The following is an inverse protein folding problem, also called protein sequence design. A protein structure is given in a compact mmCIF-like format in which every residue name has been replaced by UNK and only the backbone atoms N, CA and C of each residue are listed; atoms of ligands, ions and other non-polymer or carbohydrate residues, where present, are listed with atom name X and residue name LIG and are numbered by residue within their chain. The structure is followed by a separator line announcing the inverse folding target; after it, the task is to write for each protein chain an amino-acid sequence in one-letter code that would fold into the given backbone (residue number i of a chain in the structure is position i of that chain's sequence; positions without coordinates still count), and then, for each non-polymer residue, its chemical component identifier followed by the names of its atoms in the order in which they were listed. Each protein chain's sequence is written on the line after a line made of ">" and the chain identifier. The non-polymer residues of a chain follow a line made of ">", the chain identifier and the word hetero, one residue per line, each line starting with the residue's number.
data_IF_989168685359
#
_entry.id   IF_989168685359
#
_cell.length_a   1.000
_cell.length_b   1.000
_cell.length_c   1.000
_cell.angle_alpha   90.00
_cell.angle_beta   90.00
_cell.angle_gamma   90.00
#
_symmetry.space_group_name_H-M   'P 1'
#
loop_
_entity.id
_entity.type
_entity.pdbx_description
1 polymer ?
#
# COMPACT_ATOMS: atom_id res chain seq x y z
N UNK A 1 -0.30 -8.17 10.13
CA UNK A 1 0.03 -6.57 9.90
C UNK A 1 -1.12 -5.61 10.29
N UNK A 2 -1.90 -6.15 9.59
CA UNK A 2 -3.60 -5.29 9.59
C UNK A 2 -3.32 -4.64 10.69
N UNK A 3 -3.49 -5.04 12.06
CA UNK A 3 -3.70 -4.35 13.37
C UNK A 3 -3.05 -3.18 13.90
N UNK A 4 -1.42 -3.49 13.20
CA UNK A 4 -0.32 -2.51 13.87
C UNK A 4 -0.38 -1.81 12.86
N UNK A 5 -0.48 -1.70 11.12
CA UNK A 5 -1.00 -0.63 10.51
C UNK A 5 -2.04 -0.23 10.80
N UNK A 6 -3.34 -0.54 10.93
CA UNK A 6 -4.86 0.42 11.68
C UNK A 6 -4.27 1.22 13.02
N UNK A 7 -3.58 0.50 13.79
CA UNK A 7 -3.26 1.55 15.01
C UNK A 7 -2.33 2.79 14.56
N UNK A 8 -1.50 2.17 13.78
CA UNK A 8 -0.31 3.28 13.39
C UNK A 8 -1.01 4.32 12.21
N UNK A 9 -2.10 4.09 11.17
CA UNK A 9 -2.25 4.81 10.40
C UNK A 9 -2.20 6.19 9.86
N UNK A 10 -1.79 6.68 10.66
CA UNK A 10 -0.77 8.36 10.69
C UNK A 10 0.24 8.55 10.35
N UNK A 11 1.21 7.22 10.39
CA UNK A 11 2.50 7.20 10.77
C UNK A 11 3.39 6.22 9.54
N UNK A 12 2.40 5.94 8.57
CA UNK A 12 3.32 4.98 7.35
C UNK A 12 2.50 5.33 6.20
N UNK A 13 3.72 5.38 4.94
CA UNK A 13 3.32 5.74 3.82
C UNK A 13 3.84 4.07 2.97
N UNK A 14 2.95 4.23 1.64
CA UNK A 14 3.46 3.58 1.04
C UNK A 14 4.19 3.99 -0.19
N UNK A 15 5.31 3.49 -0.97
CA UNK A 15 5.83 3.92 -1.84
C UNK A 15 6.77 2.88 -2.43
N UNK A 16 7.10 2.49 -4.14
CA UNK A 16 8.36 2.02 -4.21
C UNK A 16 9.54 2.97 -4.24
N UNK A 17 10.62 2.13 -4.63
CA UNK A 17 12.23 3.47 -4.77
C UNK A 17 12.44 3.62 -6.34
N UNK A 18 11.47 3.08 -7.38
CA UNK A 18 11.20 3.42 -8.83
C UNK A 18 10.08 3.59 -9.46
N UNK A 19 9.80 4.13 -10.08
CA UNK A 19 8.34 4.13 -10.82
C UNK A 19 8.42 2.98 -12.14
N UNK A 20 7.56 1.80 -12.14
CA UNK A 20 6.90 1.25 -12.45
C UNK A 20 5.40 0.72 -12.18
N UNK A 21 4.85 1.89 -12.97
CA UNK A 21 3.43 1.51 -12.28
C UNK A 21 2.52 0.03 -12.88
N UNK A 22 3.16 -1.02 -13.74
CA UNK A 22 2.82 -2.18 -13.92
C UNK A 22 2.67 -3.19 -12.71
N UNK A 23 3.63 -2.85 -11.73
CA UNK A 23 3.96 -3.66 -10.73
C UNK A 23 2.76 -3.50 -9.60
N UNK A 24 2.32 -2.34 -9.59
CA UNK A 24 1.68 -2.03 -8.58
C UNK A 24 0.25 -3.21 -7.91
N UNK A 25 -0.54 -3.65 -8.99
CA UNK A 25 -1.54 -4.47 -8.53
C UNK A 25 -0.88 -5.52 -7.50
N UNK A 26 0.00 -6.23 -7.89
CA UNK A 26 0.38 -6.98 -6.36
C UNK A 26 0.23 -6.26 -5.57
N UNK A 27 0.99 -5.39 -4.98
CA UNK A 27 0.64 -4.50 -3.57
C UNK A 27 -0.46 -4.27 -3.09
N UNK A 28 -1.26 -4.07 -4.24
CA UNK A 28 -2.88 -3.41 -3.93
C UNK A 28 -3.61 -4.74 -3.53
N UNK A 29 -3.37 -5.93 -4.35
CA UNK A 29 -4.00 -7.11 -3.86
C UNK A 29 -3.44 -7.14 -2.62
N UNK A 30 -2.19 -7.23 -1.75
CA UNK A 30 -1.57 -7.16 -0.68
C UNK A 30 -2.55 -6.75 0.37
N UNK A 31 -3.00 -5.82 0.09
CA UNK A 31 -3.09 -4.29 1.17
C UNK A 31 -4.64 -4.25 1.45
N UNK A 32 -5.75 -4.54 0.55
CA UNK A 32 -7.16 -4.54 0.05
C UNK A 32 -7.38 -5.12 0.20
N UNK A 33 -7.03 -6.46 -0.42
CA UNK A 33 -7.77 -7.70 -0.01
C UNK A 33 -7.91 -8.73 1.05
N UNK A 34 -8.82 -9.63 1.67
CA UNK A 34 -8.59 -11.00 2.52
C UNK A 34 -7.96 -12.03 2.17
N UNK A 35 -7.40 -11.61 0.33
CA UNK A 35 -7.13 -12.86 -0.55
C UNK A 35 -6.38 -13.89 0.51
N UNK A 36 -6.43 -15.22 0.55
CA UNK A 36 -5.14 -15.84 1.09
C UNK A 36 -4.43 -16.62 0.57
N UNK A 37 -2.96 -17.02 0.68
CA UNK A 37 -2.14 -17.64 -0.09
C UNK A 37 -1.73 -17.33 -1.68
N UNK A 38 -1.66 -16.64 -1.91
CA UNK A 38 -1.26 -16.15 -3.34
C UNK A 38 -0.09 -16.23 -4.22
N UNK A 39 0.25 -16.25 -5.63
CA UNK A 39 1.59 -16.51 -5.80
C UNK A 39 1.67 -14.58 -6.07
N UNK A 40 3.58 -14.60 -5.83
CA UNK A 40 3.66 -13.50 -6.04
C UNK A 40 4.02 -12.94 -7.60
N UNK A 41 3.72 -11.99 -8.04
CA UNK A 41 4.43 -11.76 -9.28
C UNK A 41 5.56 -12.17 -10.22
N UNK A 42 6.41 -12.20 -9.38
CA UNK A 42 8.07 -12.12 -9.80
C UNK A 42 8.73 -13.92 -9.29
N UNK A 43 8.57 -14.72 -10.05
CA UNK A 43 9.11 -15.98 -9.88
C UNK A 43 10.61 -15.90 -9.11
N UNK A 44 11.34 -14.76 -9.23
CA UNK A 44 12.68 -15.19 -8.46
C UNK A 44 13.19 -14.26 -7.45
N UNK A 45 11.95 -13.51 -7.22
CA UNK A 45 12.44 -12.24 -5.81
C UNK A 45 11.05 -12.79 -4.44
N UNK A 46 10.78 -13.45 -4.41
CA UNK A 46 9.85 -13.93 -3.47
C UNK A 46 9.41 -15.81 -3.29
N UNK A 47 9.88 -16.13 -2.95
CA UNK A 47 9.66 -17.73 -3.17
C UNK A 47 8.12 -18.05 -2.17
N UNK A 48 7.53 -17.29 -1.31
CA UNK A 48 6.59 -17.20 -0.60
C UNK A 48 5.86 -16.30 -0.79
N UNK A 49 4.27 -17.01 -0.61
CA UNK A 49 2.75 -16.69 -0.99
C UNK A 49 2.58 -15.32 -0.22
N UNK A 50 1.83 -14.67 -0.85
CA UNK A 50 1.65 -13.68 0.12
C UNK A 50 0.05 -13.36 0.65
N UNK A 51 -0.46 -12.84 1.48
CA UNK A 51 -1.67 -12.70 2.43
C UNK A 51 -1.94 -11.11 2.38
N UNK A 52 -3.35 -11.15 1.94
CA UNK A 52 -3.67 -10.52 1.75
C UNK A 52 -4.37 -9.78 3.54
N UNK A 53 -4.54 -8.34 3.53
CA UNK A 53 -4.52 -7.32 4.58
C UNK A 53 -5.58 -6.90 5.13
N UNK A 54 -6.64 -6.66 3.98
CA UNK A 54 -7.83 -6.21 4.06
C UNK A 54 -8.10 -5.19 5.27
N UNK A 55 -7.10 -4.12 4.52
CA UNK A 55 -7.14 -2.77 5.30
C UNK A 55 -8.21 -2.03 5.17
N UNK A 56 -9.08 -1.08 6.22
CA UNK A 56 -9.92 -0.36 5.80
C UNK A 56 -9.44 0.79 4.98
N UNK A 57 -10.59 1.40 3.99
CA UNK A 57 -10.31 2.49 3.18
C UNK A 57 -9.78 3.69 3.68
N UNK A 58 -9.73 4.46 4.94
CA UNK A 58 -9.74 5.39 5.46
C UNK A 58 -7.75 4.88 5.84
N UNK A 59 -7.74 3.87 6.10
CA UNK A 59 -6.23 3.60 6.07
C UNK A 59 -5.41 3.46 5.27
N UNK A 60 -5.77 3.05 4.19
CA UNK A 60 -6.02 3.22 2.49
C UNK A 60 -5.43 4.32 1.64
N UNK A 61 -6.73 5.29 2.11
CA UNK A 61 -5.85 7.01 1.79
C UNK A 61 -4.98 7.16 2.69
N UNK A 62 -5.03 6.98 3.77
CA UNK A 62 -3.78 7.77 4.12
C UNK A 62 -2.06 6.87 4.20
N UNK A 63 -2.29 5.96 3.68
CA UNK A 63 -1.35 4.80 2.97
C UNK A 63 -1.11 5.82 1.97
N UNK A 64 -1.73 5.61 1.16
CA UNK A 64 -1.58 6.19 -0.76
C UNK A 64 -1.61 7.57 -0.85
N UNK A 65 -1.85 8.27 -0.18
CA UNK A 65 -1.66 9.75 0.10
C UNK A 65 -1.76 10.75 1.27
N UNK A 66 -3.01 10.81 1.96
CA UNK A 66 -3.19 11.80 2.83
C UNK A 66 -1.86 11.89 3.60
N UNK A 67 -1.23 10.99 4.27
CA UNK A 67 -0.27 11.04 4.97
C UNK A 67 1.16 11.49 4.14
N UNK A 68 1.26 11.45 3.05
CA UNK A 68 2.21 11.96 2.13
C UNK A 68 1.95 13.71 2.05
N UNK A 69 0.85 13.84 1.63
CA UNK A 69 0.00 15.04 1.77
C UNK A 69 0.00 16.33 2.74
N UNK A 70 0.49 15.59 3.97
CA UNK A 70 1.16 16.24 5.51
C UNK A 70 2.19 16.29 5.44
N UNK A 71 3.08 15.19 5.01
CA UNK A 71 5.01 15.69 5.37
C UNK A 71 5.67 16.19 4.03
N UNK A 72 5.15 15.73 2.98
CA UNK A 72 5.98 16.59 2.17
C UNK A 72 5.70 17.90 1.24
N UNK A 73 6.78 18.93 1.55
CA UNK A 73 5.84 20.13 1.24
C UNK A 73 6.06 19.87 -0.43
N UNK A 74 5.63 21.05 -0.86
CA UNK A 74 4.87 21.14 -2.62
C UNK A 74 4.00 20.28 -3.14
N UNK A 75 3.80 19.39 -2.35
CA UNK A 75 1.87 18.35 -2.90
C UNK A 75 1.47 19.13 -3.44
N UNK A 76 1.07 19.40 -4.65
CA UNK A 76 -0.38 19.91 -4.81
C UNK A 76 -1.93 18.57 -4.33
N UNK A 77 -2.31 19.14 -3.47
CA UNK A 77 -3.40 18.88 -3.17
C UNK A 77 -4.49 18.38 -4.38
N UNK A 78 -4.65 19.46 -4.71
CA UNK A 78 -6.13 19.23 -6.03
C UNK A 78 -5.84 18.55 -6.95
N UNK A 79 -4.73 17.34 -7.16
CA UNK A 79 -4.21 16.01 -7.81
C UNK A 79 -4.85 14.69 -7.10
N UNK A 80 -5.00 14.83 -5.59
CA UNK A 80 -5.69 13.80 -4.91
C UNK A 80 -7.07 13.99 -4.95
N UNK A 81 -8.07 13.18 -4.70
CA UNK A 81 -9.43 12.99 -4.74
C UNK A 81 -9.99 11.72 -3.82
#
# INVERSE_FOLDING_TARGET
>A
AHDWLVKYQDRVMFGKDSWEPSEYPPYFRVLETADDYFPYYRRRHAFWKLYGLALPDEVLRKLYYENALRVIPGLDRSRFR
#
